data_IF_944239665630
#
_entry.id   IF_944239665630
#
_cell.length_a   1.000
_cell.length_b   1.000
_cell.length_c   1.000
_cell.angle_alpha   90.00
_cell.angle_beta   90.00
_cell.angle_gamma   90.00
#
_symmetry.space_group_name_H-M   'P 1'
#
loop_
_entity.id
_entity.type
_entity.pdbx_description
1 polymer ?
#
# COMPACT_ATOMS: atom_id res chain seq x y z
N UNK A 1 -18.17 -64.38 12.17
CA UNK A 1 -19.67 -63.86 10.94
C UNK A 1 -19.29 -62.19 11.17
N UNK A 2 -18.84 -61.63 10.34
CA UNK A 2 -19.45 -60.80 9.00
C UNK A 2 -19.51 -59.38 9.09
N UNK A 3 -19.45 -58.69 8.54
CA UNK A 3 -19.39 -56.99 8.58
C UNK A 3 -19.31 -56.40 7.53
N UNK A 4 -18.44 -56.57 6.40
CA UNK A 4 -17.54 -55.90 5.63
C UNK A 4 -18.86 -55.90 4.53
N UNK A 5 -18.79 -54.13 4.37
CA UNK A 5 -20.06 -53.51 3.07
C UNK A 5 -19.04 -52.97 2.45
N UNK A 6 -18.72 -53.41 1.41
CA UNK A 6 -18.14 -52.56 -0.02
C UNK A 6 -18.97 -51.90 -0.53
N UNK A 7 -18.42 -50.57 -0.66
CA UNK A 7 -19.57 -49.67 -1.96
C UNK A 7 -18.94 -50.06 -3.49
N UNK A 8 -19.70 -50.28 -4.52
CA UNK A 8 -19.39 -50.69 -5.78
C UNK A 8 -18.88 -49.43 -6.37
N UNK A 9 -17.38 -49.98 -7.33
CA UNK A 9 -17.13 -49.20 -8.38
C UNK A 9 -18.12 -49.32 -9.68
N UNK A 10 -18.38 -48.18 -10.00
CA UNK A 10 -19.44 -47.79 -11.59
C UNK A 10 -19.38 -46.08 -12.01
N UNK A 11 -18.79 -46.22 -12.85
CA UNK A 11 -19.26 -45.57 -13.85
C UNK A 11 -19.48 -43.87 -13.45
N UNK A 12 -18.38 -43.48 -13.91
CA UNK A 12 -18.16 -41.99 -14.24
C UNK A 12 -18.54 -41.80 -16.24
N UNK A 13 -19.87 -41.42 -16.03
CA UNK A 13 -20.29 -41.37 -17.60
C UNK A 13 -19.29 -40.42 -18.74
N UNK A 14 -18.68 -41.12 -19.47
CA UNK A 14 -18.33 -40.03 -20.53
C UNK A 14 -19.73 -39.18 -21.25
N UNK A 15 -19.53 -37.74 -20.89
CA UNK A 15 -20.58 -36.74 -21.43
C UNK A 15 -19.16 -36.21 -22.18
N UNK A 16 -19.47 -36.00 -23.71
CA UNK A 16 -18.82 -35.17 -24.66
C UNK A 16 -19.41 -33.81 -25.28
N UNK A 17 -18.41 -32.81 -24.51
CA UNK A 17 -18.58 -31.35 -25.14
C UNK A 17 -17.28 -30.95 -25.59
N UNK A 18 -17.38 -31.15 -26.94
CA UNK A 18 -16.99 -30.37 -27.94
C UNK A 18 -17.58 -28.80 -27.63
N UNK A 19 -17.70 -28.31 -27.62
CA UNK A 19 -16.85 -27.10 -29.14
C UNK A 19 -15.55 -26.23 -28.30
N UNK A 20 -15.08 -25.28 -29.08
CA UNK A 20 -14.77 -25.07 -30.55
C UNK A 20 -13.38 -23.89 -30.55
N UNK A 21 -12.59 -24.73 -31.26
CA UNK A 21 -11.56 -23.80 -31.60
C UNK A 21 -11.47 -22.73 -32.45
N UNK A 22 -11.45 -21.39 -31.47
CA UNK A 22 -11.15 -20.25 -32.03
C UNK A 22 -9.47 -19.89 -32.12
N UNK A 23 -8.79 -19.32 -32.79
CA UNK A 23 -7.42 -18.81 -31.96
C UNK A 23 -7.30 -17.74 -32.03
N UNK A 24 -6.52 -17.06 -30.69
CA UNK A 24 -6.20 -15.65 -30.59
C UNK A 24 -5.07 -15.09 -29.65
N UNK A 25 -3.96 -14.97 -30.22
CA UNK A 25 -2.61 -14.32 -30.25
C UNK A 25 -2.60 -13.78 -28.92
N UNK A 26 -0.87 -14.30 -28.31
CA UNK A 26 -0.37 -13.82 -28.05
C UNK A 26 1.49 -14.41 -28.69
N UNK A 27 2.17 -13.72 -29.78
CA UNK A 27 3.18 -14.07 -30.33
C UNK A 27 4.10 -13.91 -29.36
N UNK A 28 5.02 -14.72 -29.39
CA UNK A 28 6.34 -14.96 -28.78
C UNK A 28 7.21 -14.17 -29.52
N UNK A 29 8.13 -12.76 -28.73
CA UNK A 29 9.08 -12.74 -29.11
C UNK A 29 10.10 -13.63 -29.44
N UNK A 30 10.76 -13.18 -31.10
CA UNK A 30 11.78 -13.68 -31.75
C UNK A 30 12.97 -12.67 -31.96
N UNK A 31 14.42 -12.79 -31.70
CA UNK A 31 15.00 -11.83 -31.57
C UNK A 31 15.39 -11.08 -33.43
N UNK A 32 15.60 -10.41 -33.09
CA UNK A 32 15.71 -9.50 -34.52
C UNK A 32 17.03 -10.19 -35.54
N UNK A 33 17.11 -10.96 -36.47
CA UNK A 33 17.92 -10.90 -37.49
C UNK A 33 18.31 -9.73 -38.13
N UNK A 34 19.24 -9.22 -38.60
CA UNK A 34 19.55 -8.34 -39.67
C UNK A 34 19.30 -8.50 -41.33
N UNK A 35 18.66 -7.36 -42.07
CA UNK A 35 18.42 -7.50 -43.14
C UNK A 35 18.98 -6.30 -44.22
N UNK A 36 19.85 -6.43 -45.29
CA UNK A 36 20.34 -5.50 -45.76
C UNK A 36 19.43 -5.06 -47.39
N UNK A 37 20.17 -3.32 -47.29
CA UNK A 37 19.88 -2.82 -48.58
C UNK A 37 18.45 -2.55 -49.51
N UNK A 38 18.50 -1.05 -49.34
CA UNK A 38 17.38 -1.20 -49.96
C UNK A 38 17.17 -0.78 -51.89
N UNK A 39 15.83 -1.48 -52.50
CA UNK A 39 15.60 -1.33 -53.66
C UNK A 39 14.83 -0.30 -53.99
N UNK A 40 14.70 1.07 -54.68
CA UNK A 40 13.73 1.75 -55.13
C UNK A 40 13.16 1.26 -56.23
N UNK A 41 11.80 1.74 -56.18
CA UNK A 41 10.91 2.17 -57.36
C UNK A 41 9.65 1.63 -57.44
N UNK A 42 8.21 2.12 -57.29
CA UNK A 42 7.17 1.89 -57.89
C UNK A 42 6.56 3.51 -56.93
N UNK A 43 5.94 4.14 -57.68
CA UNK A 43 5.23 5.20 -56.99
C UNK A 43 3.57 4.48 -56.94
N UNK A 44 3.02 5.31 -55.87
CA UNK A 44 1.45 4.86 -55.85
C UNK A 44 0.46 6.33 -55.88
N UNK A 45 -0.56 6.65 -56.55
CA UNK A 45 -0.79 8.19 -56.37
C UNK A 45 -1.40 8.79 -55.55
N UNK A 46 -1.92 9.45 -55.25
CA UNK A 46 -2.13 10.41 -54.22
C UNK A 46 -4.18 10.78 -54.30
N UNK A 47 -4.43 9.76 -53.21
CA UNK A 47 -5.78 10.63 -53.03
C UNK A 47 -5.75 11.58 -52.27
N UNK A 48 -6.77 13.15 -52.25
CA UNK A 48 -7.10 14.03 -52.02
C UNK A 48 -7.47 14.29 -50.31
N UNK A 49 -7.15 15.33 -49.76
CA UNK A 49 -6.85 15.75 -48.31
C UNK A 49 -7.71 15.76 -47.32
N UNK A 50 -7.61 14.97 -46.64
CA UNK A 50 -8.53 14.87 -44.92
C UNK A 50 -7.43 16.20 -44.18
N UNK A 51 -8.58 17.09 -43.16
CA UNK A 51 -8.16 18.08 -42.97
C UNK A 51 -6.50 17.50 -42.23
N UNK A 52 -5.66 18.85 -41.74
CA UNK A 52 -4.33 18.93 -41.29
C UNK A 52 -4.70 18.81 -39.53
N UNK A 53 -4.10 16.94 -39.87
CA UNK A 53 -3.64 16.85 -38.12
C UNK A 53 -2.82 18.23 -37.57
N UNK A 54 -3.35 18.33 -36.13
CA UNK A 54 -3.03 19.22 -35.06
C UNK A 54 -1.67 18.30 -34.99
N UNK A 55 -0.22 19.07 -35.30
CA UNK A 55 0.91 18.77 -34.71
C UNK A 55 0.53 17.97 -33.59
N UNK A 56 1.37 16.83 -33.37
CA UNK A 56 1.28 16.14 -31.83
C UNK A 56 1.60 17.02 -30.80
N UNK A 57 0.81 17.10 -29.92
CA UNK A 57 1.29 17.84 -28.76
C UNK A 57 2.36 16.95 -28.01
N UNK A 58 3.53 17.46 -27.30
CA UNK A 58 4.00 16.85 -26.70
C UNK A 58 3.52 16.23 -25.43
N UNK A 59 3.77 15.06 -25.22
CA UNK A 59 3.22 14.60 -23.73
C UNK A 59 3.29 15.46 -22.59
N UNK A 60 1.95 15.67 -22.53
CA UNK A 60 1.63 17.02 -21.04
C UNK A 60 2.33 16.26 -19.90
N UNK A 61 3.68 16.25 -19.74
CA UNK A 61 4.13 16.65 -18.30
C UNK A 61 3.08 17.03 -17.28
N UNK A 62 2.78 15.72 -17.06
CA UNK A 62 1.41 15.80 -15.89
C UNK A 62 2.68 16.45 -14.62
N UNK A 63 2.16 17.49 -14.35
CA UNK A 63 3.13 18.53 -13.24
C UNK A 63 3.38 17.33 -12.30
N UNK A 64 4.68 17.29 -12.04
CA UNK A 64 5.27 16.27 -10.70
C UNK A 64 4.54 16.93 -9.51
N UNK A 65 4.20 17.01 -8.84
CA UNK A 65 3.55 17.92 -7.65
C UNK A 65 4.71 18.54 -6.81
N UNK A 66 4.59 19.90 -6.74
CA UNK A 66 6.12 20.66 -6.71
C UNK A 66 6.63 19.71 -4.95
N UNK A 67 7.80 19.73 -5.01
CA UNK A 67 8.47 19.05 -4.13
C UNK A 67 8.44 20.18 -2.86
N UNK A 68 7.18 20.23 -1.94
CA UNK A 68 6.77 21.20 -1.14
C UNK A 68 5.14 21.14 -0.95
N UNK A 69 4.37 20.74 -1.73
CA UNK A 69 2.98 20.52 -1.08
C UNK A 69 3.15 19.18 -0.44
N UNK A 70 3.00 19.43 0.75
CA UNK A 70 2.02 18.68 2.04
C UNK A 70 0.63 18.25 1.04
N UNK A 71 0.64 16.49 1.06
CA UNK A 71 -0.83 16.54 0.79
C UNK A 71 -2.11 17.24 1.79
N UNK A 72 -2.94 17.74 0.93
CA UNK A 72 -4.25 18.31 1.69
C UNK A 72 -4.71 16.78 2.64
N UNK A 73 -5.08 16.78 3.49
CA UNK A 73 -4.92 15.80 4.44
C UNK A 73 -6.43 15.27 4.06
N UNK A 74 -6.61 13.81 3.74
CA UNK A 74 -7.61 12.81 3.28
C UNK A 74 -8.40 13.00 4.45
N UNK A 75 -9.81 13.60 4.07
CA UNK A 75 -10.91 13.53 5.20
C UNK A 75 -10.45 11.74 5.67
N UNK A 76 -11.11 11.84 6.67
CA UNK A 76 -10.79 10.52 7.48
C UNK A 76 -11.20 9.26 7.16
N UNK A 77 -10.91 8.48 6.24
CA UNK A 77 -11.34 7.40 6.00
C UNK A 77 -12.73 6.94 7.03
N UNK A 78 -13.91 6.72 6.28
CA UNK A 78 -14.93 6.16 7.29
C UNK A 78 -14.59 5.43 8.52
N UNK A 79 -14.33 5.73 9.55
CA UNK A 79 -13.90 4.88 10.78
C UNK A 79 -12.09 5.11 11.17
N UNK A 80 -11.54 6.26 10.34
CA UNK A 80 -10.41 6.79 11.09
C UNK A 80 -10.16 7.57 12.38
N UNK A 81 -9.95 7.76 13.76
CA UNK A 81 -9.48 8.60 14.61
C UNK A 81 -9.19 9.79 13.98
N UNK A 82 -10.08 10.73 15.20
CA UNK A 82 -9.67 12.11 15.04
C UNK A 82 -8.43 12.45 15.86
N UNK A 83 -7.82 13.77 15.78
CA UNK A 83 -6.22 13.88 17.07
C UNK A 83 -6.86 14.71 17.98
N UNK A 84 -8.42 14.71 18.04
CA UNK A 84 -9.22 14.87 19.40
C UNK A 84 -9.13 13.72 20.25
N UNK A 85 -9.57 12.74 19.10
CA UNK A 85 -10.04 11.52 19.92
C UNK A 85 -8.89 10.56 20.23
N UNK A 86 -7.58 11.03 19.63
CA UNK A 86 -6.42 10.26 20.38
C UNK A 86 -5.39 11.22 21.54
N UNK A 87 -5.74 12.24 21.95
CA UNK A 87 -5.05 13.29 22.31
C UNK A 87 -3.64 13.54 21.93
N UNK A 88 -3.31 12.95 20.87
CA UNK A 88 -1.79 13.12 20.34
C UNK A 88 -2.18 13.63 18.56
N UNK A 89 -1.18 14.14 17.96
CA UNK A 89 -1.37 14.54 16.86
C UNK A 89 -1.01 13.39 15.64
N UNK A 90 -1.62 13.00 15.21
CA UNK A 90 -1.42 12.17 13.80
C UNK A 90 -0.04 12.92 12.82
N UNK A 91 0.53 12.38 12.08
CA UNK A 91 1.62 13.00 11.18
C UNK A 91 0.85 13.65 9.79
N UNK A 92 1.11 14.39 9.60
CA UNK A 92 0.59 14.63 7.98
C UNK A 92 0.98 13.83 6.81
N UNK A 93 -0.14 13.39 6.61
CA UNK A 93 -0.13 12.43 5.10
C UNK A 93 -0.26 10.88 5.43
N UNK A 94 -0.37 10.52 7.09
CA UNK A 94 -0.41 9.44 7.27
C UNK A 94 -1.78 9.06 6.90
N UNK A 95 -1.69 7.36 6.47
CA UNK A 95 -2.76 6.93 6.05
C UNK A 95 -3.53 5.78 7.24
N UNK A 96 -4.64 5.99 7.50
CA UNK A 96 -5.23 5.05 8.89
C UNK A 96 -5.42 3.47 8.12
N UNK A 97 -4.74 2.50 9.09
CA UNK A 97 -4.91 1.03 8.24
C UNK A 97 -5.63 0.61 8.86
N UNK A 98 -5.47 0.31 10.26
CA UNK A 98 -6.50 -0.32 11.28
C UNK A 98 -6.21 -0.10 12.65
N UNK A 99 -7.47 -0.75 13.46
CA UNK A 99 -7.35 -0.10 14.75
C UNK A 99 -7.76 -1.76 15.24
N UNK A 100 -7.20 -1.73 16.73
CA UNK A 100 -7.16 -3.14 16.94
C UNK A 100 -7.61 -3.00 18.42
N UNK A 101 -8.45 -3.63 19.31
CA UNK A 101 -8.12 -3.70 20.94
C UNK A 101 -7.29 -4.06 21.50
N UNK A 102 -6.70 -3.28 22.54
CA UNK A 102 -5.56 -3.54 23.28
C UNK A 102 -5.86 -4.06 24.66
N UNK A 103 -6.93 -4.37 24.73
CA UNK A 103 -7.47 -4.85 26.02
C UNK A 103 -7.94 -3.88 27.32
N UNK A 104 -8.84 -3.70 28.05
CA UNK A 104 -9.15 -3.30 28.96
C UNK A 104 -10.23 -2.15 28.54
N UNK A 105 -10.69 -2.23 27.32
CA UNK A 105 -11.28 -0.91 26.69
C UNK A 105 -10.68 0.09 25.87
N UNK A 106 -9.03 -0.29 26.04
CA UNK A 106 -8.21 0.54 25.26
C UNK A 106 -8.07 0.18 24.17
N UNK A 107 -7.70 0.87 23.31
CA UNK A 107 -7.65 0.50 21.56
C UNK A 107 -6.07 1.23 21.35
N UNK A 108 -5.36 0.50 20.27
CA UNK A 108 -4.26 1.08 19.77
C UNK A 108 -5.34 1.29 18.21
N UNK A 109 -4.10 2.47 17.31
CA UNK A 109 -4.22 2.49 15.82
C UNK A 109 -3.14 2.66 15.17
N UNK A 110 -3.18 2.03 14.13
CA UNK A 110 -2.13 1.59 13.22
C UNK A 110 -2.07 2.47 11.51
N UNK A 111 -1.52 3.64 11.62
CA UNK A 111 -0.92 4.70 10.69
C UNK A 111 0.39 4.33 9.46
N UNK A 112 0.03 4.41 8.55
CA UNK A 112 1.04 4.09 7.27
C UNK A 112 1.65 5.68 7.13
N UNK A 113 2.86 5.44 6.46
CA UNK A 113 3.22 6.60 5.95
C UNK A 113 4.52 6.34 4.72
N UNK A 114 4.85 7.28 3.99
CA UNK A 114 5.92 7.37 3.28
C UNK A 114 7.16 7.91 3.72
N UNK A 115 6.69 8.94 4.93
CA UNK A 115 7.90 9.38 5.66
C UNK A 115 8.93 8.55 6.17
N UNK A 116 10.50 9.08 6.05
CA UNK A 116 11.31 8.32 7.01
C UNK A 116 11.28 7.98 8.28
N UNK A 117 11.66 7.49 8.53
CA UNK A 117 11.96 6.84 10.40
C UNK A 117 12.37 8.10 11.20
N UNK A 118 13.73 8.98 10.39
CA UNK A 118 14.29 10.13 11.31
C UNK A 118 13.06 11.25 11.31
N UNK A 119 12.73 11.32 9.82
CA UNK A 119 12.02 12.16 9.89
C UNK A 119 10.39 12.29 10.64
N UNK A 120 9.74 11.09 11.05
CA UNK A 120 9.11 11.21 11.62
C UNK A 120 8.70 11.19 13.62
N UNK A 121 10.40 10.47 14.04
CA UNK A 121 10.69 10.68 15.40
C UNK A 121 11.09 12.82 15.36
N UNK A 122 11.67 12.87 14.06
CA UNK A 122 12.19 14.28 14.31
C UNK A 122 10.70 14.85 14.58
N UNK A 123 9.70 15.15 13.91
CA UNK A 123 8.26 15.36 14.27
C UNK A 123 7.97 15.23 15.50
N UNK A 124 7.77 14.13 15.71
CA UNK A 124 7.02 13.84 16.86
C UNK A 124 7.69 14.16 18.11
N UNK A 125 9.19 14.27 18.35
CA UNK A 125 9.82 15.18 19.06
C UNK A 125 9.55 16.69 19.50
N UNK A 126 9.52 17.61 18.32
CA UNK A 126 8.98 18.85 18.11
C UNK A 126 7.57 18.58 18.88
N UNK A 127 6.15 18.22 18.35
CA UNK A 127 5.16 18.49 18.31
C UNK A 127 4.83 17.74 20.13
N UNK A 128 5.50 16.90 20.54
CA UNK A 128 5.22 16.38 21.92
C UNK A 128 6.56 16.74 23.01
N UNK A 129 7.59 17.57 22.30
CA UNK A 129 8.36 18.19 23.15
C UNK A 129 8.87 17.33 24.00
N UNK A 130 9.27 15.98 23.62
CA UNK A 130 10.42 14.68 24.10
C UNK A 130 10.41 14.02 23.18
N UNK A 131 12.01 13.57 24.10
CA UNK A 131 12.95 13.27 23.10
C UNK A 131 12.65 11.64 22.50
N UNK A 132 11.40 11.13 24.02
CA UNK A 132 11.21 9.64 22.73
C UNK A 132 12.73 8.72 23.66
N UNK A 133 12.54 7.36 23.15
CA UNK A 133 13.47 6.33 23.71
C UNK A 133 13.39 5.57 22.35
N UNK A 134 14.33 4.99 21.67
CA UNK A 134 14.65 4.05 20.63
C UNK A 134 14.48 2.50 21.81
N UNK A 135 13.97 1.73 21.51
CA UNK A 135 13.72 0.56 22.03
C UNK A 135 14.00 -0.59 21.19
N UNK A 136 14.38 -0.79 19.91
CA UNK A 136 14.64 -1.36 19.31
C UNK A 136 15.84 -0.78 17.85
N UNK A 137 16.88 -1.08 17.72
CA UNK A 137 17.91 -0.66 16.67
C UNK A 137 17.62 -1.15 15.33
N UNK A 138 17.19 -2.35 15.60
CA UNK A 138 17.29 -3.28 14.23
C UNK A 138 15.61 -4.21 14.58
N UNK A 139 14.64 -4.24 14.23
CA UNK A 139 14.10 -2.97 12.91
C UNK A 139 14.09 -1.73 14.23
N UNK A 140 14.13 -0.71 13.67
CA UNK A 140 14.36 0.82 14.23
C UNK A 140 13.04 0.83 14.85
N UNK A 141 12.60 0.91 16.45
CA UNK A 141 11.84 0.93 17.21
C UNK A 141 11.80 2.35 17.99
N UNK A 142 11.45 3.36 17.84
CA UNK A 142 11.17 4.61 18.43
C UNK A 142 9.82 4.59 19.15
N UNK A 143 9.62 4.79 20.91
CA UNK A 143 8.75 5.55 21.44
C UNK A 143 8.53 6.83 22.09
N UNK A 144 7.78 7.12 22.30
CA UNK A 144 6.82 8.59 22.67
C UNK A 144 5.76 7.92 23.76
N UNK A 145 5.84 7.81 24.79
CA UNK A 145 5.20 7.70 25.96
C UNK A 145 4.32 8.86 26.44
N UNK A 146 3.26 8.88 26.27
CA UNK A 146 2.59 10.20 26.53
C UNK A 146 1.86 9.96 27.13
N UNK A 147 1.68 10.89 28.66
CA UNK A 147 0.40 10.96 29.58
C UNK A 147 0.83 9.73 30.84
N UNK A 148 0.32 9.85 31.64
CA UNK A 148 0.18 8.66 32.83
C UNK A 148 -0.33 7.26 32.46
N UNK A 149 0.47 6.26 32.54
CA UNK A 149 0.36 4.87 32.58
C UNK A 149 -0.79 4.54 34.19
N UNK A 150 -1.68 3.46 34.05
CA UNK A 150 -2.44 3.08 34.74
C UNK A 150 -2.91 1.39 34.81
N UNK A 151 -1.31 1.10 35.40
CA UNK A 151 -1.49 -0.62 35.34
C UNK A 151 -2.20 -1.51 35.84
N UNK A 152 -3.59 -0.91 36.11
CA UNK A 152 -4.83 -1.55 37.08
C UNK A 152 -5.86 -1.38 35.78
N UNK A 153 -6.44 -0.36 35.04
CA UNK A 153 -6.89 -0.07 34.09
C UNK A 153 -6.64 -0.02 32.42
N UNK A 154 -5.63 0.88 32.38
CA UNK A 154 -5.01 -0.08 30.89
C UNK A 154 -4.09 -0.93 30.39
N UNK A 155 -3.94 -1.36 29.20
CA UNK A 155 -3.21 -2.52 28.70
C UNK A 155 -1.93 -2.19 28.71
N UNK A 156 -2.04 -0.69 27.75
CA UNK A 156 -0.40 -0.61 27.49
C UNK A 156 -0.30 1.22 27.91
N UNK A 157 0.69 1.61 27.91
CA UNK A 157 0.86 3.38 28.36
C UNK A 157 0.46 4.05 27.11
N UNK A 158 -0.10 5.01 27.32
CA UNK A 158 -0.57 6.02 25.78
C UNK A 158 0.30 6.20 25.37
N UNK A 159 0.96 6.46 24.22
CA UNK A 159 1.76 6.89 23.26
C UNK A 159 1.68 7.10 21.81
N UNK A 160 3.09 6.82 21.37
CA UNK A 160 3.27 6.67 19.95
C UNK A 160 4.56 5.82 19.72
N UNK A 161 4.47 4.80 19.37
CA UNK A 161 5.02 4.09 18.46
C UNK A 161 5.55 4.31 17.22
N UNK A 162 6.87 4.18 16.81
CA UNK A 162 7.00 4.70 15.47
C UNK A 162 8.20 3.34 14.84
N UNK A 163 7.80 2.71 13.88
CA UNK A 163 8.39 1.37 13.68
C UNK A 163 8.82 1.81 11.91
N UNK A 164 9.97 0.97 11.61
CA UNK A 164 10.49 0.98 10.09
C UNK A 164 10.53 -0.02 10.16
N UNK A 165 9.59 -0.64 8.68
CA UNK A 165 9.28 -1.92 8.64
C UNK A 165 9.97 -2.18 6.80
N UNK A 166 10.91 -0.87 6.64
CA UNK A 166 11.60 -1.54 5.18
C UNK A 166 13.10 -2.56 6.07
N UNK A 167 13.16 -3.47 5.29
CA UNK A 167 13.92 -4.29 5.24
C UNK A 167 14.83 -4.89 4.04
N UNK A 168 16.21 -5.55 3.97
CA UNK A 168 16.23 -6.25 2.77
C UNK A 168 15.39 -7.32 2.27
N UNK A 169 14.20 -7.68 3.04
CA UNK A 169 13.67 -8.56 2.94
C UNK A 169 11.97 -8.00 2.74
N UNK A 170 11.92 -6.69 2.93
CA UNK A 170 10.74 -6.38 3.15
C UNK A 170 10.64 -4.95 2.81
N UNK A 171 9.67 -4.92 1.67
CA UNK A 171 9.76 -3.20 0.75
C UNK A 171 8.62 -2.55 2.34
N UNK A 172 8.70 -2.92 3.33
CA UNK A 172 7.58 -1.97 3.86
C UNK A 172 6.18 -2.89 4.79
N UNK A 173 5.20 -1.99 5.42
CA UNK A 173 4.12 -2.94 6.14
C UNK A 173 3.27 -2.66 4.54
N UNK A 174 2.51 -3.87 4.54
CA UNK A 174 1.62 -3.86 3.48
C UNK A 174 -0.05 -3.11 3.52
N UNK A 175 -0.61 -2.46 2.83
CA UNK A 175 -1.49 -1.57 2.68
C UNK A 175 -2.66 -2.17 2.98
N UNK A 176 -3.31 -2.30 3.75
CA UNK A 176 -5.03 -3.26 3.84
C UNK A 176 -6.05 -3.11 2.63
N UNK A 177 -5.82 -2.04 2.33
CA UNK A 177 -6.68 -1.53 0.92
C UNK A 177 -6.56 -2.02 -0.39
N UNK A 178 -7.15 -3.04 -1.28
CA UNK A 178 -6.41 -3.76 -2.51
C UNK A 178 -6.35 -2.89 -3.17
N UNK A 179 -5.18 -2.60 -4.17
CA UNK A 179 -4.76 -1.66 -5.33
C UNK A 179 -4.56 -0.34 -4.73
N UNK A 180 -4.76 -0.11 -3.37
CA UNK A 180 -4.12 1.45 -2.92
C UNK A 180 -2.70 1.69 -3.10
N UNK A 181 -2.86 3.36 -2.99
CA UNK A 181 -1.26 3.86 -3.04
C UNK A 181 -0.91 4.36 -1.82
N UNK A 182 0.40 4.50 -1.00
CA UNK A 182 1.25 3.18 -1.88
C UNK A 182 0.77 1.89 -1.57
N UNK A 183 1.40 0.51 -2.29
CA UNK A 183 1.15 -0.96 -1.70
C UNK A 183 1.29 -0.96 -0.32
N UNK A 184 2.53 -0.57 -0.08
CA UNK A 184 3.39 -0.54 1.07
C UNK A 184 3.71 1.03 2.00
N UNK A 185 3.86 0.85 3.14
CA UNK A 185 4.59 1.48 3.90
C UNK A 185 5.62 1.35 4.48
N UNK A 186 6.67 2.26 4.24
CA UNK A 186 7.86 1.99 4.73
C UNK A 186 8.13 1.97 6.10
N UNK A 187 7.24 2.88 6.76
CA UNK A 187 7.01 3.43 8.13
C UNK A 187 5.64 3.18 8.48
N UNK A 188 5.67 3.00 9.94
CA UNK A 188 4.68 3.00 10.45
C UNK A 188 4.33 3.30 11.78
N UNK A 189 3.52 4.22 12.27
CA UNK A 189 2.98 4.76 13.61
C UNK A 189 1.98 4.01 14.12
N UNK A 190 1.92 3.58 15.62
CA UNK A 190 1.37 3.22 16.32
C UNK A 190 0.82 4.05 17.27
N UNK A 191 -0.95 4.36 17.89
CA UNK A 191 -1.22 5.39 18.40
C UNK A 191 -1.75 4.54 19.70
N UNK A 192 -0.98 4.66 20.77
CA UNK A 192 -2.17 4.69 22.04
C UNK A 192 -2.94 5.50 22.72
N UNK A 193 -4.20 5.41 22.26
CA UNK A 193 -4.82 6.91 23.09
C UNK A 193 -4.63 7.10 24.21
N UNK A 194 -4.33 8.38 24.36
CA UNK A 194 -4.76 9.78 25.78
C UNK A 194 -5.94 9.40 26.01
N UNK A 195 -6.39 8.25 26.87
CA UNK A 195 -7.63 8.42 27.85
C UNK A 195 -8.14 9.08 28.93
N UNK A 196 -8.15 10.35 28.78
CA UNK A 196 -8.39 11.29 29.76
C UNK A 196 -9.95 11.48 30.29
N UNK A 197 -9.86 10.00 31.24
CA UNK A 197 -11.49 10.07 31.58
C UNK A 197 -11.51 10.39 33.16
#
# INVERSE_FOLDING_TARGET
MLGRRALPAGRLARLGATPDFHHGLLAQQQPPVPKPFPQPGATQPVKPAAPPAKPSQPPTAQPAPPPGATPPAAPPADGAPTEAALGVPIYPGAQFLRAYDAGRGQRFYLFGTTASFVDLVSYYRGRLKQRGEVVFETPATHEFLVGRFREETMAFPPGVTIKDFQSEVSQGYPNPKVGAQPARFPTVIQIVAVTER
#
